data_IF_968972690148
#
_entry.id   IF_968972690148
#
_cell.length_a   1.000
_cell.length_b   1.000
_cell.length_c   1.000
_cell.angle_alpha   90.00
_cell.angle_beta   90.00
_cell.angle_gamma   90.00
#
_symmetry.space_group_name_H-M   'P 1'
#
loop_
_entity.id
_entity.type
_entity.pdbx_description
1 polymer ?
#
# COMPACT_ATOMS: atom_id res chain seq x y z
N UNK A 1 26.53 15.70 -3.99
CA UNK A 1 27.49 15.27 -4.80
C UNK A 1 27.29 13.67 -4.14
N UNK A 2 28.40 12.62 -4.56
CA UNK A 2 28.38 11.49 -4.01
C UNK A 2 29.76 10.86 -3.80
N UNK A 3 30.21 10.40 -2.97
CA UNK A 3 31.79 9.91 -2.71
C UNK A 3 31.72 8.08 -3.39
N UNK A 4 32.73 8.21 -3.84
CA UNK A 4 32.65 6.97 -4.54
C UNK A 4 33.70 5.81 -3.28
N UNK A 5 32.89 4.83 -2.77
CA UNK A 5 33.50 4.29 -1.74
C UNK A 5 34.94 3.35 -1.80
N UNK A 6 35.24 3.22 -2.91
CA UNK A 6 36.63 2.81 -3.31
C UNK A 6 37.68 3.61 -3.27
N UNK A 7 37.60 4.96 -3.92
CA UNK A 7 38.58 5.73 -4.06
C UNK A 7 38.38 6.99 -2.97
N UNK A 8 37.46 7.33 -2.37
CA UNK A 8 37.10 8.27 -1.68
C UNK A 8 36.96 9.65 -2.60
N UNK A 9 36.95 9.72 -3.77
CA UNK A 9 36.64 10.85 -4.58
C UNK A 9 35.14 11.53 -4.84
N UNK A 10 35.40 12.71 -5.09
CA UNK A 10 33.72 13.29 -4.70
C UNK A 10 32.90 13.17 -6.22
N UNK A 11 32.20 12.70 -6.59
CA UNK A 11 31.65 12.46 -8.17
C UNK A 11 30.60 13.34 -8.21
N UNK A 12 29.92 13.98 -9.01
CA UNK A 12 28.68 14.55 -9.65
C UNK A 12 27.49 13.56 -9.37
N UNK A 13 26.34 14.50 -8.72
CA UNK A 13 25.20 13.58 -9.08
C UNK A 13 24.58 12.73 -9.92
N UNK A 14 24.68 11.45 -9.74
CA UNK A 14 23.90 10.88 -11.06
C UNK A 14 25.25 10.48 -11.79
N UNK A 15 26.24 10.76 -11.58
CA UNK A 15 27.84 9.85 -12.18
C UNK A 15 27.21 8.52 -12.50
N UNK A 16 27.50 7.68 -13.12
CA UNK A 16 27.10 6.23 -13.44
C UNK A 16 28.26 5.48 -12.95
N UNK A 17 29.53 6.21 -13.17
CA UNK A 17 31.03 5.52 -13.26
C UNK A 17 31.71 7.16 -12.49
N UNK A 18 32.61 6.05 -11.83
CA UNK A 18 33.87 7.42 -11.35
C UNK A 18 34.69 7.81 -11.90
N UNK A 19 34.93 9.16 -11.93
CA UNK A 19 36.10 9.66 -12.96
C UNK A 19 37.43 9.22 -12.41
N UNK A 20 37.77 8.52 -11.32
CA UNK A 20 39.14 8.18 -10.94
C UNK A 20 39.75 7.09 -10.98
N UNK A 21 38.70 6.19 -10.75
CA UNK A 21 38.73 4.54 -10.58
C UNK A 21 38.12 3.79 -11.50
N UNK A 22 37.31 3.98 -12.58
CA UNK A 22 36.29 4.23 -13.63
C UNK A 22 35.12 2.76 -12.41
N UNK A 23 34.92 2.83 -11.35
CA UNK A 23 34.19 1.78 -10.67
C UNK A 23 32.38 2.34 -10.99
N UNK A 24 31.63 1.77 -11.13
CA UNK A 24 29.88 1.44 -11.66
C UNK A 24 29.52 2.37 -9.68
N UNK A 25 29.31 3.80 -9.64
CA UNK A 25 28.55 4.30 -9.14
C UNK A 25 26.87 4.25 -9.01
N UNK A 26 26.61 3.74 -9.82
CA UNK A 26 24.87 3.28 -10.01
C UNK A 26 25.15 2.06 -8.51
N UNK A 27 24.13 3.20 -7.77
CA UNK A 27 23.60 2.44 -6.39
C UNK A 27 22.17 1.91 -7.28
N UNK A 28 22.17 0.60 -7.82
CA UNK A 28 20.82 -0.05 -8.04
C UNK A 28 20.04 0.20 -6.46
N UNK A 29 18.77 0.89 -6.51
CA UNK A 29 17.91 0.36 -5.06
C UNK A 29 17.94 -0.95 -4.77
N UNK A 30 18.10 -1.05 -3.68
CA UNK A 30 18.37 -2.64 -2.99
C UNK A 30 16.98 -2.93 -3.20
N UNK A 31 15.67 -2.56 -3.08
CA UNK A 31 14.53 -2.73 -3.42
C UNK A 31 13.73 -2.44 -4.36
N UNK A 32 13.23 -3.05 -5.68
CA UNK A 32 12.11 -2.40 -6.59
C UNK A 32 10.50 -3.55 -6.36
N UNK A 33 9.57 -2.99 -5.49
CA UNK A 33 8.75 -4.25 -5.73
C UNK A 33 8.03 -4.73 -7.44
N UNK A 34 7.82 -5.41 -7.92
CA UNK A 34 7.43 -6.08 -8.87
C UNK A 34 5.78 -5.79 -8.96
N UNK A 35 5.36 -5.34 -10.20
CA UNK A 35 3.77 -5.64 -10.29
C UNK A 35 2.81 -6.66 -9.34
N UNK A 36 3.57 -7.90 -10.03
CA UNK A 36 3.50 -8.87 -9.15
C UNK A 36 3.32 -8.65 -7.85
N UNK A 37 4.00 -7.83 -6.81
CA UNK A 37 4.30 -8.01 -5.23
C UNK A 37 3.09 -7.41 -4.97
N UNK A 38 2.62 -5.51 -5.90
CA UNK A 38 2.13 -4.98 -5.69
C UNK A 38 0.16 -5.61 -5.89
N UNK A 39 -0.03 -6.21 -6.60
CA UNK A 39 -0.99 -6.74 -7.02
C UNK A 39 -1.64 -8.12 -5.66
N UNK A 40 -0.27 -8.51 -5.41
CA UNK A 40 -0.41 -9.10 -4.13
C UNK A 40 -0.90 -8.89 -2.42
N UNK A 41 -0.01 -7.56 -2.70
CA UNK A 41 -0.30 -7.05 -1.47
C UNK A 41 -1.93 -6.16 -1.40
N UNK A 42 -2.24 -5.62 -2.75
CA UNK A 42 -3.20 -4.69 -2.67
C UNK A 42 -4.13 -6.06 -2.24
N UNK A 43 -4.73 -6.99 -3.17
CA UNK A 43 -5.23 -7.93 -3.14
C UNK A 43 -5.53 -8.65 -1.50
N UNK A 44 -4.36 -8.58 -1.06
CA UNK A 44 -4.32 -8.89 0.74
C UNK A 44 -5.19 -8.08 1.27
N UNK A 45 -4.84 -6.56 1.18
CA UNK A 45 -5.30 -5.64 1.52
C UNK A 45 -6.68 -5.74 1.66
N UNK A 46 -7.25 -5.68 0.45
CA UNK A 46 -8.89 -5.67 0.32
C UNK A 46 -9.60 -6.82 0.92
N UNK A 47 -8.99 -7.87 0.77
CA UNK A 47 -9.59 -9.30 1.56
C UNK A 47 -9.56 -8.89 3.11
N UNK A 48 -8.69 -9.18 3.51
CA UNK A 48 -8.84 -8.04 5.02
C UNK A 48 -9.86 -7.20 5.74
N UNK A 49 -9.95 -6.62 4.66
CA UNK A 49 -10.82 -5.26 4.92
C UNK A 49 -12.39 -5.47 4.09
N UNK A 50 -12.62 -6.50 3.59
CA UNK A 50 -13.42 -6.65 3.19
C UNK A 50 -14.05 -8.05 4.50
N UNK A 51 -13.17 -8.92 5.01
CA UNK A 51 -13.33 -9.79 6.69
C UNK A 51 -13.89 -9.17 6.98
N UNK A 52 -12.93 -7.74 7.40
CA UNK A 52 -13.65 -7.36 8.59
C UNK A 52 -14.33 -6.42 8.25
N UNK A 53 -15.12 -5.89 7.45
CA UNK A 53 -16.57 -5.23 7.45
C UNK A 53 -17.21 -6.31 7.97
N UNK A 54 -17.53 -7.96 7.05
CA UNK A 54 -18.31 -8.42 7.06
C UNK A 54 -18.42 -8.69 9.05
N UNK A 55 -17.35 -9.11 9.62
CA UNK A 55 -17.17 -9.30 10.84
C UNK A 55 -17.80 -8.72 12.04
N UNK A 56 -17.52 -6.88 11.70
CA UNK A 56 -17.69 -6.23 12.32
C UNK A 56 -19.30 -5.86 12.40
N UNK A 57 -20.06 -6.06 10.78
CA UNK A 57 -21.63 -6.15 10.36
C UNK A 57 -21.99 -6.90 11.03
N UNK A 58 -21.57 -8.37 11.40
CA UNK A 58 -22.73 -9.42 11.80
C UNK A 58 -22.44 -9.16 13.16
N UNK A 59 -20.97 -8.93 13.75
CA UNK A 59 -20.85 -8.61 15.49
C UNK A 59 -21.81 -7.47 15.74
N UNK A 60 -22.20 -6.40 15.15
CA UNK A 60 -23.16 -5.08 15.44
C UNK A 60 -24.51 -5.45 15.42
N UNK A 61 -24.73 -6.46 14.06
CA UNK A 61 -26.55 -6.76 14.14
C UNK A 61 -26.78 -7.46 15.14
N UNK A 62 -26.09 -8.33 15.79
CA UNK A 62 -26.50 -9.15 17.30
C UNK A 62 -26.07 -8.32 18.58
N UNK A 63 -26.19 -7.24 18.40
CA UNK A 63 -26.54 -6.55 19.67
C UNK A 63 -27.82 -5.67 19.63
N UNK A 64 -27.95 -5.24 20.83
CA UNK A 64 -29.27 -4.46 21.11
C UNK A 64 -29.38 -3.00 20.66
N UNK A 65 -30.24 -2.28 20.43
CA UNK A 65 -30.37 -1.33 19.60
C UNK A 65 -29.65 -0.57 21.06
N UNK A 66 -28.72 0.67 21.40
CA UNK A 66 -28.59 1.32 20.07
C UNK A 66 -27.32 1.24 19.42
N UNK A 67 -26.58 0.09 19.55
CA UNK A 67 -25.21 -0.26 18.78
C UNK A 67 -25.91 -1.18 17.25
N UNK A 68 -26.98 -1.52 17.33
CA UNK A 68 -27.50 -1.98 15.83
C UNK A 68 -27.77 -1.54 14.92
N UNK A 69 -27.10 -1.77 13.56
CA UNK A 69 -26.96 -0.83 12.75
C UNK A 69 -28.25 -0.70 12.35
N UNK A 70 -28.65 1.20 11.95
CA UNK A 70 -30.36 1.50 11.93
C UNK A 70 -31.00 0.95 10.47
N UNK A 71 -31.79 0.27 10.29
CA UNK A 71 -33.18 -0.07 9.42
C UNK A 71 -32.74 1.49 8.39
N UNK A 72 -32.52 1.10 7.16
CA UNK A 72 -32.92 2.33 6.32
C UNK A 72 -34.32 2.25 6.28
N UNK A 73 -35.27 3.25 6.57
CA UNK A 73 -36.88 3.48 6.02
C UNK A 73 -36.85 3.38 4.41
N UNK A 74 -38.07 2.81 4.10
CA UNK A 74 -38.36 2.60 3.13
C UNK A 74 -39.02 3.92 2.34
N UNK A 75 -39.10 5.00 3.61
CA UNK A 75 -40.23 6.32 3.32
C UNK A 75 -38.90 7.32 2.18
N UNK A 76 -37.75 6.97 2.57
CA UNK A 76 -36.40 7.17 2.65
C UNK A 76 -35.75 7.11 0.90
N UNK A 77 -36.01 5.98 1.18
CA UNK A 77 -35.27 5.20 0.16
C UNK A 77 -36.54 4.19 -0.57
N UNK A 78 -37.78 4.52 -1.44
CA UNK A 78 -38.53 3.32 -1.94
C UNK A 78 -38.01 3.02 -3.01
N UNK A 79 -36.50 3.15 -3.88
CA UNK A 79 -35.81 2.23 -4.60
C UNK A 79 -35.39 1.43 -4.57
N UNK A 80 -34.81 1.19 -3.36
CA UNK A 80 -33.72 -0.22 -2.48
C UNK A 80 -34.28 -1.49 -2.60
N UNK A 81 -35.53 -1.94 -2.34
CA UNK A 81 -36.96 -2.71 -1.82
C UNK A 81 -37.42 -2.74 -2.98
N UNK A 82 -37.36 -3.30 -4.04
CA UNK A 82 -37.93 -3.24 -5.22
C UNK A 82 -38.07 -4.87 -6.05
#
# INVERSE_FOLDING_TARGET
MIKCLACQTENKDGAKICKKCSVDLSIEPLWRPTWRWHLKVLGTIYVLLIIAYFVISHFLSTFPEPYRTRDVPEEVTPWLNK
#
